data_IF_719650094066
#
_entry.id   IF_719650094066
#
_cell.length_a   1.000
_cell.length_b   1.000
_cell.length_c   1.000
_cell.angle_alpha   90.00
_cell.angle_beta   90.00
_cell.angle_gamma   90.00
#
_symmetry.space_group_name_H-M   'P 1'
#
loop_
_entity.id
_entity.type
_entity.pdbx_description
1 polymer ?
#
# COMPACT_ATOMS: atom_id res chain seq x y z
N UNK A 1 -24.63 11.42 4.39
CA UNK A 1 -24.95 9.72 4.52
C UNK A 1 -25.58 9.80 2.49
N UNK A 2 -24.76 8.57 1.77
CA UNK A 2 -25.01 8.71 0.44
C UNK A 2 -26.74 7.92 0.11
N UNK A 3 -27.72 8.24 -0.70
CA UNK A 3 -28.98 7.58 -0.69
C UNK A 3 -28.52 6.78 -2.28
N UNK A 4 -29.68 6.19 -2.20
CA UNK A 4 -29.69 5.20 -3.38
C UNK A 4 -31.26 5.11 -3.81
N UNK A 5 -31.15 5.53 -5.52
CA UNK A 5 -31.84 5.90 -5.94
C UNK A 5 -33.27 5.12 -6.21
N UNK A 6 -34.09 5.60 -6.15
CA UNK A 6 -35.34 4.59 -5.64
C UNK A 6 -35.79 3.68 -6.47
N UNK A 7 -35.38 3.46 -7.78
CA UNK A 7 -35.25 2.63 -9.01
C UNK A 7 -33.90 1.41 -8.76
N UNK A 8 -33.26 1.64 -7.65
CA UNK A 8 -31.97 0.62 -7.32
C UNK A 8 -32.06 0.16 -5.77
N UNK A 9 -33.11 0.43 -5.24
CA UNK A 9 -33.51 0.01 -3.80
C UNK A 9 -33.58 -1.29 -3.82
N UNK A 10 -34.40 -1.89 -4.81
CA UNK A 10 -35.03 -3.22 -4.92
C UNK A 10 -33.82 -3.99 -4.88
N UNK A 11 -32.92 -3.86 -5.56
CA UNK A 11 -31.35 -5.14 -6.03
C UNK A 11 -31.27 -5.07 -4.31
N UNK A 12 -31.13 -3.74 -3.66
CA UNK A 12 -30.43 -4.40 -2.21
C UNK A 12 -31.63 -4.57 -1.32
N UNK A 13 -32.50 -6.01 -1.60
CA UNK A 13 -33.16 -6.48 -0.44
C UNK A 13 -32.88 -7.52 0.46
N UNK A 14 -32.92 -7.81 1.24
CA UNK A 14 -32.99 -8.82 1.86
C UNK A 14 -33.78 -9.42 3.18
N UNK A 15 -33.95 -10.46 3.46
CA UNK A 15 -34.51 -11.12 4.44
C UNK A 15 -34.45 -10.58 6.09
N UNK A 16 -34.98 -10.15 6.99
CA UNK A 16 -35.19 -10.15 8.40
C UNK A 16 -35.76 -10.61 9.28
N UNK A 17 -35.56 -10.70 10.69
CA UNK A 17 -36.30 -11.17 11.64
C UNK A 17 -37.37 -10.14 11.79
N UNK A 18 -38.70 -10.10 12.39
CA UNK A 18 -39.70 -9.44 12.53
C UNK A 18 -39.21 -9.14 14.08
N UNK A 19 -38.85 -10.63 15.05
CA UNK A 19 -38.47 -10.37 16.06
C UNK A 19 -37.03 -11.63 15.96
N UNK A 20 -35.98 -11.12 16.56
CA UNK A 20 -34.58 -11.77 16.34
C UNK A 20 -34.82 -12.66 17.23
N UNK A 21 -36.04 -12.73 18.78
CA UNK A 21 -35.47 -14.17 19.64
C UNK A 21 -36.23 -15.17 19.27
N UNK A 22 -37.00 -15.16 17.94
CA UNK A 22 -37.83 -16.39 17.67
C UNK A 22 -36.56 -17.08 16.30
N UNK A 23 -37.01 -18.48 16.36
CA UNK A 23 -36.14 -18.33 14.75
C UNK A 23 -36.60 -18.28 13.40
N UNK A 24 -35.89 -18.59 12.53
CA UNK A 24 -36.64 -18.02 10.87
C UNK A 24 -38.03 -18.86 10.66
N UNK A 25 -38.92 -18.01 10.42
CA UNK A 25 -40.33 -18.74 10.72
C UNK A 25 -41.14 -18.10 9.55
N UNK A 26 -41.67 -18.73 8.41
CA UNK A 26 -43.02 -17.61 7.42
C UNK A 26 -43.93 -16.61 7.96
N UNK A 27 -43.87 -16.80 9.69
CA UNK A 27 -44.77 -15.84 9.86
C UNK A 27 -43.46 -14.53 10.92
N UNK A 28 -42.30 -15.14 11.07
CA UNK A 28 -41.15 -14.32 11.61
C UNK A 28 -40.63 -13.94 10.80
N UNK A 29 -40.35 -13.77 9.32
CA UNK A 29 -39.51 -13.54 8.34
C UNK A 29 -40.48 -12.30 7.55
N UNK A 30 -39.47 -11.10 7.58
CA UNK A 30 -39.57 -9.94 6.90
C UNK A 30 -38.86 -9.69 5.55
N UNK A 31 -39.45 -8.90 4.74
CA UNK A 31 -38.40 -8.25 3.67
C UNK A 31 -37.69 -7.08 3.41
N UNK A 32 -36.56 -6.57 3.81
CA UNK A 32 -36.50 -5.05 3.96
C UNK A 32 -35.55 -4.60 2.73
N UNK A 33 -35.20 -3.86 2.63
CA UNK A 33 -33.84 -2.98 1.35
C UNK A 33 -33.51 -1.76 2.37
N UNK A 34 -32.34 -1.90 1.48
CA UNK A 34 -31.70 -0.74 2.02
C UNK A 34 -32.18 0.61 0.94
N UNK A 35 -31.98 2.09 1.77
CA UNK A 35 -32.42 3.32 1.48
C UNK A 35 -31.01 3.95 1.10
N UNK A 36 -29.50 3.19 1.61
CA UNK A 36 -28.73 4.43 1.93
C UNK A 36 -28.00 3.33 0.95
N UNK A 37 -26.50 3.62 0.65
CA UNK A 37 -25.62 2.54 -0.15
C UNK A 37 -25.10 1.77 1.26
N UNK A 38 -25.16 0.93 1.38
CA UNK A 38 -25.26 -0.55 2.31
C UNK A 38 -23.26 -0.87 2.12
N UNK A 39 -22.86 -1.39 3.16
CA UNK A 39 -21.85 -2.16 3.39
C UNK A 39 -21.34 -3.07 2.23
N UNK A 40 -20.74 -3.65 1.69
CA UNK A 40 -20.43 -5.11 0.81
C UNK A 40 -20.84 -4.83 -0.40
N UNK A 41 -21.27 -3.92 -0.97
CA UNK A 41 -21.50 -3.68 -2.49
C UNK A 41 -20.15 -2.69 -3.01
N UNK A 42 -19.97 -3.84 -4.22
CA UNK A 42 -18.51 -3.50 -4.99
C UNK A 42 -18.34 -1.79 -5.11
N UNK A 43 -19.48 -1.10 -5.53
CA UNK A 43 -19.86 0.54 -6.05
C UNK A 43 -19.62 1.24 -5.07
N UNK A 44 -19.79 0.77 -3.93
CA UNK A 44 -19.94 1.82 -2.56
C UNK A 44 -18.62 2.63 -1.70
N UNK A 45 -17.56 2.04 -2.15
CA UNK A 45 -16.30 2.77 -2.12
C UNK A 45 -16.59 3.75 -3.22
N UNK A 46 -16.20 3.66 -4.51
CA UNK A 46 -16.51 4.79 -5.81
C UNK A 46 -17.65 5.88 -5.25
N UNK A 47 -18.72 5.07 -4.93
CA UNK A 47 -19.78 5.87 -4.84
C UNK A 47 -19.43 7.27 -3.72
N UNK A 48 -18.50 6.96 -2.45
CA UNK A 48 -18.41 7.77 -1.29
C UNK A 48 -17.28 8.46 -1.73
N UNK A 49 -16.52 8.16 -2.94
CA UNK A 49 -15.18 8.54 -3.16
C UNK A 49 -15.30 10.04 -3.95
N UNK A 50 -16.84 9.37 -4.91
CA UNK A 50 -17.25 10.53 -6.07
C UNK A 50 -18.01 11.59 -5.31
N UNK A 51 -18.80 11.29 -4.34
CA UNK A 51 -19.72 12.36 -3.95
C UNK A 51 -18.80 13.16 -2.96
N UNK A 52 -17.97 12.58 -2.20
CA UNK A 52 -17.12 13.59 -1.35
C UNK A 52 -15.96 14.55 -2.77
N UNK A 53 -15.32 13.77 -3.37
CA UNK A 53 -14.78 14.99 -4.57
C UNK A 53 -16.20 15.67 -5.24
N UNK A 54 -16.89 14.94 -5.51
CA UNK A 54 -17.81 16.28 -6.46
C UNK A 54 -18.25 17.57 -5.35
N UNK A 55 -18.61 17.33 -4.31
CA UNK A 55 -18.90 18.45 -3.08
C UNK A 55 -17.45 19.09 -2.87
N UNK A 56 -16.30 18.43 -2.97
CA UNK A 56 -14.93 19.36 -2.75
C UNK A 56 -14.46 20.18 -3.81
N UNK A 57 -14.86 19.22 -4.96
CA UNK A 57 -14.55 20.92 -6.11
C UNK A 57 -15.46 21.38 -6.83
N UNK A 58 -16.69 21.88 -6.08
CA UNK A 58 -17.84 22.65 -6.39
C UNK A 58 -18.11 24.08 -5.66
N UNK A 59 -17.49 23.59 -4.30
CA UNK A 59 -17.48 24.62 -3.77
C UNK A 59 -16.13 25.67 -3.22
N UNK A 60 -15.61 26.75 -3.17
CA UNK A 60 -14.24 27.64 -3.27
C UNK A 60 -13.51 26.65 -2.96
N UNK A 61 -12.57 26.41 -3.59
CA UNK A 61 -11.62 25.90 -3.54
C UNK A 61 -10.73 26.64 -2.46
N UNK A 62 -10.21 25.92 -1.13
CA UNK A 62 -9.30 26.33 -0.62
C UNK A 62 -8.07 25.31 -0.18
N UNK A 63 -7.44 25.77 0.16
CA UNK A 63 -5.68 25.08 0.32
C UNK A 63 -6.36 23.27 0.89
N UNK A 64 -7.19 23.75 2.36
CA UNK A 64 -7.44 22.54 3.00
C UNK A 64 -8.50 21.63 1.90
N UNK A 65 -9.07 21.97 1.27
CA UNK A 65 -9.79 21.49 0.26
C UNK A 65 -9.06 20.42 -0.81
N UNK A 66 -8.05 21.09 -1.63
CA UNK A 66 -7.07 20.60 -2.23
C UNK A 66 -6.62 19.47 -1.44
N UNK A 67 -5.81 19.42 -0.27
CA UNK A 67 -5.40 18.73 0.45
C UNK A 67 -5.99 17.84 1.03
N UNK A 68 -7.09 18.09 1.62
CA UNK A 68 -8.48 16.79 2.05
C UNK A 68 -8.56 15.54 0.48
N UNK A 69 -8.70 16.54 -0.81
CA UNK A 69 -8.71 15.92 -2.12
C UNK A 69 -7.65 14.78 -2.75
N UNK A 70 -6.32 15.01 -1.87
CA UNK A 70 -5.14 14.22 -2.53
C UNK A 70 -4.69 13.70 -1.51
N UNK A 71 -5.39 13.45 -0.13
CA UNK A 71 -5.17 12.90 1.09
C UNK A 71 -5.60 11.86 1.69
N UNK A 72 -7.23 11.82 0.77
CA UNK A 72 -8.70 10.82 0.74
C UNK A 72 -8.19 9.60 0.43
N UNK A 73 -8.48 8.19 0.87
CA UNK A 73 -8.31 7.23 0.65
C UNK A 73 -9.19 6.41 1.66
N UNK A 74 -10.49 6.45 0.49
CA UNK A 74 -11.57 5.64 1.18
C UNK A 74 -12.37 6.53 1.73
N UNK A 75 -12.89 5.98 3.10
CA UNK A 75 -13.42 6.10 4.10
C UNK A 75 -12.14 7.25 5.09
N UNK A 76 -10.92 7.20 4.84
CA UNK A 76 -9.69 7.73 5.59
C UNK A 76 -9.27 9.56 5.27
N UNK A 77 -8.68 10.55 5.83
CA UNK A 77 -8.75 11.62 5.36
C UNK A 77 -7.37 11.71 6.39
N UNK A 78 -6.37 11.91 5.58
CA UNK A 78 -4.83 12.19 6.02
C UNK A 78 -4.66 13.73 5.89
N UNK A 79 -4.03 14.20 6.94
CA UNK A 79 -3.69 15.53 7.17
C UNK A 79 -2.44 15.82 8.01
N UNK A 80 -1.28 16.56 7.29
CA UNK A 80 0.05 17.02 8.03
C UNK A 80 -0.63 18.34 8.49
N UNK A 81 0.56 18.26 9.30
CA UNK A 81 0.39 19.82 10.21
C UNK A 81 1.80 20.16 11.01
N UNK A 82 2.50 21.82 10.88
CA UNK A 82 4.22 21.91 11.32
C UNK A 82 3.79 22.00 12.81
N UNK A 83 2.22 22.58 13.13
CA UNK A 83 2.24 23.23 14.57
C UNK A 83 1.39 22.82 14.86
N UNK A 84 0.76 23.03 16.51
CA UNK A 84 -0.31 22.27 17.17
C UNK A 84 -1.47 23.35 16.96
N UNK A 85 -1.25 23.99 16.81
CA UNK A 85 -1.89 25.60 16.38
C UNK A 85 -2.97 25.04 14.58
N UNK A 86 -1.67 24.68 14.10
CA UNK A 86 -2.74 24.58 12.43
C UNK A 86 -3.59 22.85 12.33
N UNK A 87 -2.37 21.91 13.13
CA UNK A 87 -3.01 20.85 13.34
C UNK A 87 -4.53 21.02 14.34
N UNK A 88 -5.17 21.74 15.16
CA UNK A 88 -6.54 22.07 15.39
C UNK A 88 -7.45 22.87 14.76
N UNK A 89 -6.94 23.57 14.05
CA UNK A 89 -7.51 24.20 12.73
C UNK A 89 -7.80 23.91 12.28
N UNK A 90 -7.09 22.64 11.51
CA UNK A 90 -7.00 21.80 10.49
C UNK A 90 -8.12 20.73 10.51
N UNK A 91 -8.17 19.92 11.58
CA UNK A 91 -9.64 19.43 12.54
C UNK A 91 -11.21 20.24 12.19
N UNK A 92 -10.52 21.55 12.79
CA UNK A 92 -11.99 21.75 13.20
C UNK A 92 -12.98 22.48 11.55
N UNK A 93 -12.02 22.69 10.90
CA UNK A 93 -12.09 23.34 9.53
C UNK A 93 -12.98 22.00 8.87
N UNK A 94 -11.76 20.89 9.03
CA UNK A 94 -12.06 19.72 8.05
C UNK A 94 -13.44 19.19 8.52
N UNK A 95 -13.60 18.81 9.67
CA UNK A 95 -15.13 18.41 10.71
C UNK A 95 -15.95 18.97 9.90
N UNK A 96 -15.91 20.57 10.06
CA UNK A 96 -17.35 21.60 9.18
C UNK A 96 -17.66 21.15 7.79
N UNK A 97 -16.32 21.48 7.11
CA UNK A 97 -16.59 21.12 5.90
C UNK A 97 -17.32 19.43 5.49
N UNK A 98 -17.06 18.43 6.16
CA UNK A 98 -17.60 17.07 6.18
C UNK A 98 -19.19 17.04 6.45
N UNK A 99 -19.03 17.76 7.48
CA UNK A 99 -20.34 18.19 8.32
C UNK A 99 -21.63 18.79 7.22
N UNK A 100 -20.79 19.57 6.63
CA UNK A 100 -21.43 20.57 5.26
C UNK A 100 -22.31 19.11 4.48
N UNK A 101 -21.69 18.14 4.78
CA UNK A 101 -22.03 16.91 3.69
C UNK A 101 -23.29 15.93 4.11
N UNK A 102 -23.46 16.00 5.75
CA UNK A 102 -23.48 15.04 5.97
C UNK A 102 -23.01 14.44 6.47
N UNK A 103 -21.71 14.28 6.87
CA UNK A 103 -20.56 13.05 6.72
C UNK A 103 -20.25 13.49 8.18
N UNK A 104 -20.17 12.39 9.23
CA UNK A 104 -19.58 12.78 10.29
C UNK A 104 -18.31 11.82 10.52
N UNK A 105 -17.21 13.09 9.97
CA UNK A 105 -15.90 12.38 10.92
C UNK A 105 -15.32 12.20 11.70
N UNK A 106 -14.84 10.97 12.39
CA UNK A 106 -14.71 10.82 14.14
C UNK A 106 -13.29 9.35 13.45
N UNK A 107 -12.52 9.33 14.84
CA UNK A 107 -11.52 8.35 15.03
C UNK A 107 -10.55 9.38 14.50
N UNK A 108 -10.25 10.77 15.31
CA UNK A 108 -9.49 11.37 15.20
C UNK A 108 -8.46 11.10 15.70
N UNK A 109 -7.00 10.78 14.98
CA UNK A 109 -5.53 10.61 15.68
C UNK A 109 -4.53 11.55 15.54
N UNK A 110 -3.69 11.50 16.16
CA UNK A 110 -2.77 12.43 16.17
C UNK A 110 -1.33 12.33 17.27
N UNK A 111 0.11 12.25 16.71
CA UNK A 111 1.02 12.18 17.45
C UNK A 111 1.65 13.24 18.15
N UNK A 112 0.59 14.18 18.36
CA UNK A 112 0.69 14.79 20.03
C UNK A 112 -0.31 15.06 20.81
N UNK A 113 -0.08 14.68 22.30
CA UNK A 113 -0.62 14.68 23.01
C UNK A 113 -1.56 16.02 23.42
N UNK A 114 -0.44 17.26 23.22
CA UNK A 114 -1.44 18.67 23.21
C UNK A 114 -2.57 19.04 22.02
N UNK A 115 -2.65 18.23 21.02
CA UNK A 115 -3.48 17.99 19.67
C UNK A 115 -4.52 17.17 20.31
N UNK A 116 -4.65 16.02 20.70
CA UNK A 116 -6.02 15.04 21.56
C UNK A 116 -6.38 15.99 22.68
N UNK A 117 -5.49 16.66 23.60
CA UNK A 117 -6.75 17.11 24.71
C UNK A 117 -7.56 18.33 23.36
N UNK A 118 -7.01 18.84 22.63
CA UNK A 118 -8.34 19.83 22.44
C UNK A 118 -9.07 19.57 21.41
N UNK A 119 -8.78 17.81 20.60
CA UNK A 119 -9.89 17.55 20.20
C UNK A 119 -10.83 16.86 20.89
N UNK A 120 -12.35 16.89 20.59
CA UNK A 120 -13.54 16.79 21.58
C UNK A 120 -13.71 15.19 21.61
N UNK A 121 -14.04 14.55 22.76
CA UNK A 121 -13.80 13.56 22.97
C UNK A 121 -14.90 12.63 22.07
N UNK A 122 -16.11 12.52 21.71
CA UNK A 122 -16.73 11.74 20.57
C UNK A 122 -16.01 11.81 19.21
N UNK A 123 -15.22 12.25 19.01
CA UNK A 123 -14.12 12.48 17.80
C UNK A 123 -12.92 11.63 17.65
N UNK A 124 -12.47 11.51 19.28
CA UNK A 124 -11.19 10.96 19.42
C UNK A 124 -11.32 9.13 19.15
N UNK A 125 -9.90 8.76 18.55
CA UNK A 125 -9.67 7.15 18.84
C UNK A 125 -9.81 6.58 19.92
N UNK A 126 -10.49 5.73 20.43
CA UNK A 126 -10.11 4.73 21.53
C UNK A 126 -8.59 4.11 21.19
N UNK A 127 -7.81 3.86 19.91
CA UNK A 127 -6.81 3.24 19.75
C UNK A 127 -5.80 4.60 19.04
N UNK A 128 -4.21 4.16 19.90
CA UNK A 128 -2.95 4.47 19.36
C UNK A 128 -2.42 3.84 18.00
N UNK A 129 -3.29 3.01 18.17
CA UNK A 129 -2.61 1.93 16.55
C UNK A 129 -3.80 2.18 15.72
N UNK A 130 -3.61 2.64 14.46
CA UNK A 130 -4.52 2.84 13.96
C UNK A 130 -3.62 2.41 12.83
N UNK A 131 -4.97 1.44 11.40
CA UNK A 131 -4.45 1.13 9.71
C UNK A 131 -4.24 2.55 8.90
N UNK A 132 -3.17 2.74 8.85
CA UNK A 132 -3.15 4.05 7.26
C UNK A 132 -3.20 2.96 5.89
N UNK A 133 -3.84 3.13 5.22
CA UNK A 133 -4.00 2.48 4.25
C UNK A 133 -3.70 0.28 4.23
N UNK A 134 -4.05 0.02 5.72
CA UNK A 134 -3.80 -1.22 5.50
C UNK A 134 -2.62 -1.67 6.39
N UNK A 135 -1.63 -0.46 6.31
CA UNK A 135 0.03 -0.78 7.39
C UNK A 135 -0.57 -0.32 8.70
N UNK A 136 -0.16 -0.59 9.60
CA UNK A 136 0.00 -0.22 11.16
C UNK A 136 0.30 0.69 11.21
N UNK A 137 -0.15 1.95 12.05
CA UNK A 137 0.91 3.26 11.84
C UNK A 137 0.76 3.47 13.97
N UNK A 138 1.79 3.59 14.43
CA UNK A 138 1.91 4.05 15.97
C UNK A 138 2.05 5.83 16.00
N UNK A 139 0.76 6.48 16.00
CA UNK A 139 1.09 7.48 16.36
C UNK A 139 2.09 8.36 17.30
N UNK A 140 2.17 7.78 18.27
CA UNK A 140 2.82 8.26 19.83
C UNK A 140 4.92 7.88 18.81
N UNK A 141 5.16 7.19 18.18
CA UNK A 141 6.05 7.22 17.72
C UNK A 141 6.25 7.87 16.30
N UNK A 142 5.11 8.32 15.56
CA UNK A 142 4.91 8.46 14.58
C UNK A 142 5.77 7.41 13.54
N UNK A 143 5.98 6.15 13.63
CA UNK A 143 6.14 4.88 13.06
C UNK A 143 5.40 4.16 12.31
N UNK A 144 5.38 3.61 10.72
CA UNK A 144 4.69 2.86 10.35
C UNK A 144 5.37 1.62 10.94
N UNK A 145 4.82 0.60 11.24
CA UNK A 145 5.28 -0.47 11.81
C UNK A 145 4.70 -1.93 10.16
N UNK A 146 6.38 -2.57 9.85
CA UNK A 146 6.01 -3.48 9.31
C UNK A 146 5.90 -5.07 9.74
N UNK A 147 5.14 -5.35 8.94
CA UNK A 147 5.04 -6.73 9.79
C UNK A 147 4.87 -7.72 8.22
N UNK A 148 5.20 -9.03 9.00
CA UNK A 148 5.50 -9.73 7.67
C UNK A 148 4.78 -11.42 8.95
N UNK A 149 3.54 -11.66 9.22
CA UNK A 149 2.94 -12.55 9.43
C UNK A 149 2.17 -13.73 8.82
N UNK A 150 2.56 -14.99 8.90
CA UNK A 150 2.54 -15.64 7.91
C UNK A 150 1.91 -17.39 8.36
N UNK A 151 0.77 -17.58 8.69
CA UNK A 151 -0.47 -18.24 9.34
C UNK A 151 0.21 -19.87 8.38
N UNK A 152 0.16 -20.51 9.93
CA UNK A 152 0.62 -22.28 10.00
C UNK A 152 -0.53 -22.62 9.62
N UNK A 153 0.02 -23.90 8.09
CA UNK A 153 -1.53 -24.65 7.75
C UNK A 153 -0.90 -26.21 7.84
N UNK A 154 -1.29 -27.23 8.65
CA UNK A 154 -0.71 -28.33 9.09
C UNK A 154 -0.40 -29.07 7.47
N UNK A 155 -1.10 -29.33 6.48
CA UNK A 155 -1.00 -29.49 4.93
C UNK A 155 -0.87 -28.33 3.82
N UNK A 156 0.34 -28.53 3.41
CA UNK A 156 0.61 -27.73 2.89
C UNK A 156 0.66 -27.83 0.66
N UNK A 157 -0.53 -26.89 0.27
CA UNK A 157 -0.68 -27.14 -0.94
C UNK A 157 -0.49 -25.75 -2.02
N UNK A 158 -0.10 -25.65 -3.04
CA UNK A 158 -0.20 -24.58 -3.54
C UNK A 158 -1.22 -23.48 -3.21
N UNK A 159 -2.63 -23.38 -3.29
CA UNK A 159 -3.12 -22.70 -2.56
C UNK A 159 -2.84 -22.28 -1.48
N UNK A 160 -2.81 -23.12 -0.33
CA UNK A 160 -2.53 -22.46 0.89
C UNK A 160 -1.41 -21.70 1.22
N UNK A 161 -0.20 -21.81 0.38
CA UNK A 161 1.07 -21.28 0.08
C UNK A 161 0.94 -20.31 -0.34
N UNK A 162 0.06 -20.35 -1.71
CA UNK A 162 -0.31 -18.86 -2.32
C UNK A 162 -1.20 -17.51 -1.05
N UNK A 163 -1.64 -18.33 -0.60
CA UNK A 163 -2.71 -17.39 1.04
C UNK A 163 -2.09 -17.01 1.26
N UNK A 164 -0.87 -17.52 2.99
CA UNK A 164 -0.07 -17.71 2.99
C UNK A 164 1.19 -16.25 2.50
N UNK A 165 1.31 -16.13 1.38
CA UNK A 165 2.14 -15.44 0.72
C UNK A 165 0.90 -13.83 0.43
N UNK A 166 -0.23 -13.84 0.09
CA UNK A 166 -0.98 -12.55 -0.29
C UNK A 166 -1.57 -12.25 1.38
N UNK A 167 -1.53 -12.98 2.39
CA UNK A 167 -1.99 -12.22 3.97
C UNK A 167 -0.72 -11.25 3.95
N UNK A 168 0.55 -10.86 4.02
CA UNK A 168 0.82 -9.96 4.08
C UNK A 168 0.95 -8.86 3.12
N UNK A 169 0.64 -7.54 3.71
CA UNK A 169 0.14 -6.45 2.79
C UNK A 169 1.34 -5.12 2.74
N UNK A 170 2.01 -5.41 1.41
CA UNK A 170 3.33 -4.92 1.49
C UNK A 170 3.29 -3.86 0.03
N UNK A 171 2.07 -2.29 0.32
CA UNK A 171 1.96 -1.82 -1.03
C UNK A 171 3.32 -0.71 -1.02
N UNK A 172 4.09 -0.37 -0.27
CA UNK A 172 5.50 -0.01 -0.58
C UNK A 172 7.03 -1.24 -1.32
N UNK A 173 6.34 -2.07 -0.83
CA UNK A 173 7.50 -2.79 -1.71
C UNK A 173 8.57 -3.28 -0.72
N UNK A 174 8.44 -3.36 0.63
CA UNK A 174 10.01 -2.25 1.73
C UNK A 174 9.83 -3.70 2.51
N UNK A 175 9.30 -5.22 1.71
CA UNK A 175 9.17 -6.51 2.87
C UNK A 175 9.67 -7.47 1.73
N UNK A 176 10.01 -6.97 0.52
CA UNK A 176 10.96 -7.73 -0.75
C UNK A 176 11.70 -8.33 -0.41
N UNK A 177 12.77 -8.37 0.60
CA UNK A 177 13.68 -9.12 0.89
C UNK A 177 13.48 -10.51 1.43
N UNK A 178 11.90 -10.44 2.10
CA UNK A 178 11.53 -11.17 3.06
C UNK A 178 10.61 -12.46 2.26
N UNK A 179 9.75 -11.54 1.12
CA UNK A 179 8.77 -11.77 0.50
C UNK A 179 9.28 -12.87 -1.00
N UNK A 180 10.35 -11.97 -1.36
CA UNK A 180 11.11 -13.14 -2.90
C UNK A 180 11.01 -14.32 -2.63
N UNK A 181 11.91 -15.13 -1.53
CA UNK A 181 11.98 -16.16 -1.52
C UNK A 181 10.53 -17.29 -1.77
N UNK A 182 10.27 -16.45 -1.23
CA UNK A 182 8.41 -17.34 -1.02
C UNK A 182 7.42 -17.06 -1.73
N UNK A 183 7.73 -16.10 -3.23
CA UNK A 183 7.49 -15.81 -4.42
C UNK A 183 8.34 -16.68 -5.09
N UNK A 184 9.45 -16.98 -5.27
CA UNK A 184 10.30 -17.77 -5.77
C UNK A 184 10.05 -19.04 -6.10
N UNK A 185 9.75 -19.63 -4.54
CA UNK A 185 9.28 -20.64 -4.39
C UNK A 185 7.87 -21.28 -5.01
N UNK A 186 6.87 -20.39 -4.67
CA UNK A 186 5.86 -20.63 -5.32
C UNK A 186 5.78 -20.77 -6.94
N UNK A 187 6.69 -20.31 -7.68
CA UNK A 187 6.77 -20.00 -9.34
C UNK A 187 7.71 -21.76 -9.62
N UNK A 188 8.31 -22.02 -8.87
CA UNK A 188 8.81 -23.91 -8.68
C UNK A 188 7.65 -24.16 -8.66
N UNK A 189 6.87 -24.37 -7.51
CA UNK A 189 5.60 -25.09 -7.73
C UNK A 189 4.57 -25.33 -8.80
N UNK A 190 4.51 -24.05 -9.73
CA UNK A 190 4.09 -24.47 -10.57
C UNK A 190 4.62 -24.76 -12.15
N UNK A 191 5.97 -24.40 -11.91
CA UNK A 191 7.03 -25.15 -12.68
C UNK A 191 6.86 -26.50 -13.01
N UNK A 192 6.76 -27.04 -11.61
CA UNK A 192 6.66 -28.65 -11.20
C UNK A 192 5.28 -29.33 -11.78
N UNK A 193 4.05 -28.46 -11.75
CA UNK A 193 2.79 -28.92 -12.27
C UNK A 193 1.86 -29.00 -11.01
N UNK A 194 2.26 -28.67 -9.69
CA UNK A 194 1.60 -29.56 -8.61
C UNK A 194 0.24 -28.82 -9.01
N UNK A 195 -0.95 -29.34 -8.75
CA UNK A 195 -2.07 -29.12 -8.67
C UNK A 195 -2.78 -28.41 -7.38
N UNK A 196 -3.73 -27.25 -7.56
CA UNK A 196 -3.97 -26.53 -6.41
C UNK A 196 -4.53 -27.26 -4.95
N UNK A 197 -4.66 -28.05 -4.66
CA UNK A 197 -5.34 -28.66 -3.13
C UNK A 197 -4.14 -29.93 -3.31
N UNK A 198 -3.31 -30.26 -4.45
CA UNK A 198 -2.09 -31.23 -4.09
C UNK A 198 -1.39 -31.00 -2.37
N UNK A 199 -1.41 -31.86 -1.90
CA UNK A 199 0.35 -31.69 -1.36
C UNK A 199 1.15 -31.83 -1.70
N UNK A 200 2.17 -31.01 -1.10
CA UNK A 200 3.47 -30.62 -1.61
C UNK A 200 4.25 -32.08 -1.22
N UNK A 201 5.56 -32.26 -1.68
CA UNK A 201 6.55 -33.61 -1.22
C UNK A 201 7.13 -33.11 0.26
N UNK A 202 7.85 -33.38 0.38
CA UNK A 202 8.69 -33.38 2.14
C UNK A 202 9.52 -32.38 2.26
N UNK A 203 10.37 -32.89 0.85
CA UNK A 203 11.82 -31.83 0.46
C UNK A 203 10.90 -30.28 0.38
N UNK A 204 9.86 -30.32 -0.33
CA UNK A 204 9.16 -28.75 -0.76
C UNK A 204 8.60 -28.05 0.54
N UNK A 205 8.52 -29.11 1.40
CA UNK A 205 7.62 -28.66 2.65
C UNK A 205 8.92 -28.11 3.55
N UNK A 206 9.97 -28.60 3.87
CA UNK A 206 11.18 -27.93 4.53
C UNK A 206 11.56 -26.87 3.54
N UNK A 207 11.46 -26.56 2.69
CA UNK A 207 11.88 -26.19 2.02
C UNK A 207 11.09 -24.57 2.51
N UNK A 208 9.70 -24.19 1.95
CA UNK A 208 8.90 -23.41 2.50
C UNK A 208 8.80 -23.38 4.12
N UNK A 209 9.18 -24.29 5.00
CA UNK A 209 8.96 -24.15 6.84
C UNK A 209 10.59 -23.41 6.73
N UNK A 210 11.91 -23.50 6.14
CA UNK A 210 12.85 -22.35 5.99
C UNK A 210 12.61 -21.01 5.89
N UNK A 211 11.45 -20.54 4.75
CA UNK A 211 11.34 -19.35 4.17
C UNK A 211 10.55 -18.73 5.04
N UNK A 212 9.61 -19.22 6.00
CA UNK A 212 8.65 -18.98 6.97
C UNK A 212 9.43 -18.58 8.16
N UNK A 213 10.38 -19.34 8.58
CA UNK A 213 11.25 -19.61 9.94
C UNK A 213 12.15 -17.90 8.99
N UNK A 214 12.56 -17.39 8.72
CA UNK A 214 13.09 -16.09 8.37
C UNK A 214 12.19 -15.17 7.92
N UNK A 215 10.90 -15.33 7.81
CA UNK A 215 9.90 -13.89 7.31
C UNK A 215 8.98 -14.04 8.17
N UNK A 216 8.70 -15.45 8.89
CA UNK A 216 7.78 -15.05 9.79
C UNK A 216 7.70 -14.26 11.20
N UNK A 217 6.65 -13.75 12.36
CA UNK A 217 7.13 -12.46 13.45
C UNK A 217 8.06 -11.60 12.86
N UNK A 218 8.56 -11.34 11.89
CA UNK A 218 9.06 -10.10 11.33
C UNK A 218 8.61 -8.70 11.60
N UNK A 219 8.56 -8.06 12.67
CA UNK A 219 8.57 -6.39 13.00
C UNK A 219 9.53 -5.43 12.61
N UNK A 220 9.30 -4.40 12.24
CA UNK A 220 10.22 -3.30 11.81
C UNK A 220 9.68 -1.93 11.73
N UNK A 221 9.92 -1.15 12.68
CA UNK A 221 9.28 0.33 13.22
C UNK A 221 10.15 1.30 11.63
N UNK A 222 9.43 1.99 11.08
CA UNK A 222 10.17 2.67 10.19
C UNK A 222 9.28 4.14 10.37
N UNK A 223 10.55 5.15 10.66
CA UNK A 223 9.69 6.41 10.67
C UNK A 223 8.79 6.78 9.64
N UNK A 224 7.57 7.22 9.49
CA UNK A 224 6.47 7.96 8.17
C UNK A 224 7.13 9.49 7.91
N UNK A 225 7.52 10.25 8.88
CA UNK A 225 8.00 11.39 8.65
C UNK A 225 9.66 10.79 8.17
N UNK A 226 9.57 11.67 6.97
CA UNK A 226 10.73 11.68 6.08
C UNK A 226 11.71 12.32 6.37
N UNK A 227 11.71 13.01 7.41
CA UNK A 227 12.87 14.35 8.13
C UNK A 227 12.84 15.46 7.05
N UNK A 228 12.14 15.66 5.58
CA UNK A 228 12.45 16.48 4.83
C UNK A 228 11.72 17.64 4.72
N UNK A 229 11.60 18.23 5.68
CA UNK A 229 11.04 19.51 6.09
C UNK A 229 11.59 20.52 6.68
N UNK A 230 12.87 20.88 6.24
CA UNK A 230 14.06 21.37 6.73
C UNK A 230 14.75 22.43 5.77
N UNK A 231 14.17 23.53 6.27
CA UNK A 231 14.22 25.03 5.21
C UNK A 231 15.57 24.84 4.72
N UNK A 232 16.82 23.96 4.98
CA UNK A 232 17.98 24.24 4.05
C UNK A 232 18.10 22.87 3.91
N UNK A 233 18.48 22.68 2.63
CA UNK A 233 19.04 21.63 2.15
C UNK A 233 18.34 21.63 0.44
N UNK A 234 19.45 20.32 -0.30
CA UNK A 234 18.93 19.63 -1.93
C UNK A 234 18.42 18.52 -1.74
N UNK A 235 17.15 18.46 -2.51
CA UNK A 235 16.66 16.70 -2.37
C UNK A 235 16.85 16.06 -3.47
N UNK A 236 17.48 15.03 -3.09
CA UNK A 236 18.32 13.95 -4.30
C UNK A 236 17.09 12.45 -4.05
N UNK A 237 16.37 12.26 -5.53
CA UNK A 237 16.30 10.92 -5.68
C UNK A 237 17.54 9.88 -6.31
N UNK A 238 17.51 8.79 -5.46
CA UNK A 238 18.25 7.85 -5.64
C UNK A 238 17.81 6.37 -6.15
N UNK A 239 17.55 6.07 -7.01
CA UNK A 239 17.37 4.88 -7.44
C UNK A 239 18.17 3.61 -8.02
N UNK A 240 18.04 2.31 -7.15
CA UNK A 240 18.99 1.49 -7.00
C UNK A 240 18.09 0.39 -8.22
N UNK A 241 18.94 -0.24 -9.15
CA UNK A 241 18.18 -1.11 -10.12
C UNK A 241 19.56 -2.33 -9.99
N UNK A 242 18.70 -3.90 -9.83
CA UNK A 242 19.75 -5.15 -9.79
C UNK A 242 18.75 -5.99 -10.08
N UNK A 243 19.59 -7.06 -11.19
CA UNK A 243 18.91 -8.35 -11.76
C UNK A 243 19.95 -9.41 -11.02
N UNK A 244 18.97 -10.36 -11.07
CA UNK A 244 19.52 -11.62 -10.85
C UNK A 244 18.98 -12.97 -12.07
N UNK A 245 19.03 -13.91 -11.60
CA UNK A 245 18.47 -14.87 -12.35
C UNK A 245 16.98 -15.37 -12.01
N UNK A 246 16.75 -14.53 -10.62
CA UNK A 246 15.40 -15.32 -10.43
C UNK A 246 14.10 -13.86 -10.23
N UNK A 247 14.87 -12.71 -10.15
CA UNK A 247 14.28 -11.64 -10.25
C UNK A 247 14.92 -10.51 -10.38
N UNK A 248 14.35 -9.49 -10.56
CA UNK A 248 14.67 -8.13 -11.03
C UNK A 248 14.13 -7.27 -10.03
N UNK A 249 14.20 -6.13 -9.91
CA UNK A 249 14.19 -5.08 -8.77
C UNK A 249 14.85 -3.61 -8.91
N UNK A 250 13.86 -2.83 -8.11
CA UNK A 250 14.43 -1.87 -8.19
C UNK A 250 14.00 -0.89 -6.57
N UNK A 251 15.16 0.07 -5.76
CA UNK A 251 14.71 0.60 -4.87
C UNK A 251 15.01 2.01 -4.80
N UNK A 252 14.26 2.63 -4.07
CA UNK A 252 14.36 3.99 -4.74
C UNK A 252 14.43 4.83 -3.13
N UNK A 253 15.14 5.44 -3.16
CA UNK A 253 15.22 6.47 -1.75
C UNK A 253 15.43 8.00 -2.13
N UNK A 254 14.77 8.02 -0.62
CA UNK A 254 15.35 9.82 -1.15
C UNK A 254 16.43 10.35 -0.03
N UNK A 255 17.03 11.20 -0.88
CA UNK A 255 18.72 11.90 0.07
C UNK A 255 18.40 13.45 0.56
N UNK A 256 18.14 13.83 1.79
CA UNK A 256 18.92 15.42 1.71
C UNK A 256 19.65 15.26 2.31
N UNK A 257 20.55 16.39 1.52
CA UNK A 257 21.46 17.47 1.92
C UNK A 257 21.50 18.52 2.16
N UNK A 258 21.96 18.33 3.30
CA UNK A 258 21.91 20.07 4.33
C UNK A 258 23.22 20.27 4.28
N UNK A 259 23.95 21.53 4.70
CA UNK A 259 25.36 21.50 5.12
C UNK A 259 25.93 21.10 6.04
N UNK A 260 25.05 20.41 7.17
CA UNK A 260 25.44 19.96 8.31
C UNK A 260 25.39 18.58 8.29
N UNK A 261 24.48 17.78 7.50
CA UNK A 261 24.10 16.46 7.60
C UNK A 261 23.44 15.48 6.11
N UNK A 262 23.98 14.67 5.80
CA UNK A 262 22.64 13.95 4.66
C UNK A 262 22.32 12.89 5.45
N UNK A 263 20.78 12.82 5.75
CA UNK A 263 19.84 11.76 5.64
C UNK A 263 19.41 11.48 4.39
N UNK A 264 18.89 9.59 4.57
CA UNK A 264 19.11 8.94 3.62
C UNK A 264 17.50 8.32 4.22
N UNK A 265 16.13 8.05 3.58
CA UNK A 265 15.43 6.97 4.05
C UNK A 265 15.03 6.21 2.31
N UNK A 266 14.92 5.08 2.76
CA UNK A 266 13.77 4.19 1.65
C UNK A 266 12.74 4.39 1.52
N UNK A 267 12.04 4.43 0.59
CA UNK A 267 10.52 5.15 -0.12
C UNK A 267 9.45 3.70 -0.27
N UNK A 268 10.39 3.40 -1.30
CA UNK A 268 9.84 2.27 -1.93
C UNK A 268 10.82 1.34 -2.34
N UNK A 269 10.07 0.03 -3.04
CA UNK A 269 10.79 -0.83 -4.08
C UNK A 269 10.06 -1.40 -4.81
N UNK A 270 10.28 -2.42 -5.64
CA UNK A 270 9.38 -2.71 -6.59
C UNK A 270 10.36 -3.96 -7.27
N UNK A 271 9.99 -5.16 -7.90
CA UNK A 271 10.00 -6.45 -7.88
C UNK A 271 9.33 -6.71 -8.72
N UNK A 272 10.24 -7.89 -10.06
CA UNK A 272 9.33 -8.35 -10.37
C UNK A 272 10.34 -9.99 -10.50
N UNK A 273 9.42 -10.95 -10.55
CA UNK A 273 9.90 -12.35 -11.06
C UNK A 273 10.86 -12.24 -12.26
N UNK A 274 11.92 -12.77 -12.60
CA UNK A 274 12.28 -13.44 -13.88
C UNK A 274 11.46 -14.36 -14.68
N UNK A 275 11.26 -13.63 -16.28
CA UNK A 275 10.46 -15.05 -16.95
C UNK A 275 10.74 -16.02 -16.83
N UNK A 276 9.91 -17.44 -16.63
CA UNK A 276 10.11 -18.53 -16.55
C UNK A 276 10.87 -18.99 -18.02
N UNK A 277 10.50 -18.63 -19.57
CA UNK A 277 11.10 -19.11 -20.55
C UNK A 277 12.50 -19.03 -20.04
N UNK A 278 13.62 -18.61 -19.42
CA UNK A 278 14.99 -19.05 -18.72
C UNK A 278 15.06 -20.86 -18.62
N UNK A 279 13.40 -21.29 -18.63
CA UNK A 279 13.68 -22.59 -18.37
C UNK A 279 13.64 -23.87 -19.44
N UNK A 280 12.36 -22.95 -20.27
CA UNK A 280 11.99 -23.64 -21.40
C UNK A 280 12.60 -23.09 -22.69
N UNK A 281 13.19 -24.22 -23.35
CA UNK A 281 13.80 -23.41 -24.39
C UNK A 281 13.35 -23.10 -26.05
N UNK A 282 13.41 -21.80 -25.89
CA UNK A 282 13.30 -20.98 -27.15
C UNK A 282 14.03 -19.65 -27.17
N UNK A 283 13.51 -18.93 -25.85
CA UNK A 283 13.85 -17.11 -25.52
C UNK A 283 14.48 -17.45 -24.36
N UNK A 284 15.81 -17.13 -24.32
CA UNK A 284 17.01 -16.84 -22.76
C UNK A 284 16.38 -15.79 -22.81
N UNK A 285 16.18 -15.21 -21.59
CA UNK A 285 16.37 -14.22 -21.05
C UNK A 285 17.53 -13.98 -20.54
N UNK A 286 18.35 -13.37 -20.84
CA UNK A 286 19.84 -12.92 -20.94
C UNK A 286 20.24 -12.21 -19.25
N UNK A 287 21.09 -11.93 -18.57
CA UNK A 287 21.14 -11.43 -17.04
C UNK A 287 21.20 -10.06 -17.60
N UNK A 288 22.05 -9.50 -18.91
CA UNK A 288 21.92 -7.92 -19.09
C UNK A 288 20.75 -7.88 -19.56
N UNK A 289 19.90 -8.48 -20.46
CA UNK A 289 18.50 -7.96 -20.35
C UNK A 289 17.56 -8.20 -19.21
N UNK A 290 17.70 -9.03 -18.41
CA UNK A 290 17.25 -8.55 -16.84
C UNK A 290 17.33 -7.16 -16.40
N UNK A 291 19.06 -7.10 -16.51
CA UNK A 291 19.23 -5.84 -15.91
C UNK A 291 18.59 -4.57 -16.60
N UNK A 292 18.75 -4.46 -17.75
CA UNK A 292 17.85 -3.62 -18.43
C UNK A 292 16.00 -3.64 -18.07
N UNK A 293 15.57 -4.16 -18.04
CA UNK A 293 14.09 -4.23 -17.31
C UNK A 293 14.44 -4.17 -16.00
N UNK A 294 15.24 -4.17 -15.00
CA UNK A 294 15.64 -3.53 -14.32
C UNK A 294 15.61 -2.15 -13.95
N UNK A 295 16.40 -1.39 -14.85
CA UNK A 295 16.53 -0.05 -15.07
C UNK A 295 15.32 0.47 -15.42
N UNK A 296 14.56 -0.01 -16.20
CA UNK A 296 12.95 0.38 -16.94
C UNK A 296 12.11 0.56 -15.40
N UNK A 297 12.04 -0.32 -14.40
CA UNK A 297 11.27 -0.21 -13.15
C UNK A 297 11.71 0.70 -12.52
N UNK A 298 13.28 0.40 -12.38
CA UNK A 298 13.75 2.08 -11.49
C UNK A 298 13.20 2.70 -12.03
N UNK A 299 13.00 3.19 -13.49
CA UNK A 299 13.09 4.54 -14.42
C UNK A 299 11.99 4.79 -14.09
N UNK A 300 10.84 4.26 -14.36
CA UNK A 300 9.13 4.33 -13.78
C UNK A 300 8.71 4.38 -12.92
N UNK A 301 9.26 3.60 -11.63
CA UNK A 301 9.58 3.63 -10.24
C UNK A 301 9.98 5.69 -9.45
N UNK A 302 10.99 5.76 -10.40
CA UNK A 302 11.62 7.21 -9.85
C UNK A 302 10.46 8.64 -10.38
N UNK A 303 9.88 8.06 -11.31
CA UNK A 303 9.12 8.91 -12.21
C UNK A 303 7.47 9.22 -10.95
N UNK A 304 6.87 7.72 -11.15
CA UNK A 304 6.19 8.03 -9.88
C UNK A 304 6.22 8.27 -8.39
N UNK A 305 7.52 8.74 -7.81
CA UNK A 305 8.14 8.97 -6.77
C UNK A 305 8.00 10.26 -7.16
N UNK A 306 8.48 11.07 -8.06
CA UNK A 306 8.65 12.53 -8.33
C UNK A 306 7.76 13.03 -8.49
N UNK A 307 6.45 12.25 -9.07
CA UNK A 307 5.14 12.93 -9.30
C UNK A 307 4.48 12.93 -7.71
N UNK A 308 4.33 12.11 -6.95
CA UNK A 308 3.97 11.76 -6.41
C UNK A 308 4.29 12.29 -4.54
N UNK A 309 5.78 12.96 -4.51
CA UNK A 309 6.68 13.46 -3.55
C UNK A 309 5.77 14.83 -3.55
N UNK A 310 5.30 15.33 -3.13
CA UNK A 310 5.23 17.35 -3.40
C UNK A 310 6.73 17.61 -2.76
N UNK A 311 8.05 17.47 -2.88
CA UNK A 311 8.94 17.93 -3.08
C UNK A 311 9.69 18.43 -3.95
N UNK A 312 10.87 19.80 -4.01
CA UNK A 312 11.17 20.03 -5.02
C UNK A 312 12.63 19.07 -5.12
N UNK A 313 12.36 18.32 -6.08
CA UNK A 313 13.71 17.43 -6.40
C UNK A 313 14.97 17.85 -7.37
N UNK A 314 15.92 18.11 -6.55
CA UNK A 314 16.79 18.97 -7.58
C UNK A 314 17.72 17.97 -8.49
N UNK A 315 17.88 16.41 -7.86
CA UNK A 315 18.46 15.90 -8.48
C UNK A 315 18.53 14.75 -8.88
N UNK A 316 18.24 13.61 -9.78
CA UNK A 316 17.81 12.25 -9.80
C UNK A 316 18.97 11.03 -10.42
N UNK A 317 19.26 10.10 -9.35
CA UNK A 317 19.99 9.40 -10.05
C UNK A 317 19.82 7.70 -9.61
N UNK A 318 20.23 7.07 -11.06
CA UNK A 318 19.67 6.26 -11.19
C UNK A 318 20.99 5.30 -11.30
N UNK A 319 21.28 4.20 -10.40
CA UNK A 319 22.12 3.49 -10.18
C UNK A 319 21.87 2.01 -11.06
N UNK A 320 23.15 1.23 -11.36
CA UNK A 320 23.22 0.01 -11.50
C UNK A 320 24.31 -0.75 -11.50
N UNK A 321 24.47 -1.85 -10.97
CA UNK A 321 26.08 -2.60 -10.58
C UNK A 321 26.66 -3.01 -12.00
N UNK A 322 25.75 -3.36 -13.11
CA UNK A 322 25.89 -3.83 -14.21
C UNK A 322 26.90 -2.73 -15.85
N UNK A 323 28.01 -3.00 -15.43
CA UNK A 323 28.56 -2.06 -16.34
C UNK A 323 28.45 -2.73 -18.07
N UNK A 324 27.35 -3.16 -18.43
CA UNK A 324 27.13 -3.85 -19.69
C UNK A 324 25.85 -3.40 -20.31
N UNK A 325 24.78 -3.09 -19.18
CA UNK A 325 23.77 -2.27 -19.31
C UNK A 325 23.82 -0.96 -18.84
N UNK A 326 24.84 -0.09 -18.20
CA UNK A 326 24.59 1.04 -18.52
C UNK A 326 25.45 1.21 -20.04
N UNK A 327 26.51 0.78 -20.88
CA UNK A 327 27.10 0.87 -21.65
C UNK A 327 25.42 0.79 -22.91
N UNK A 328 24.90 0.17 -22.76
CA UNK A 328 24.07 -0.87 -23.45
C UNK A 328 22.80 0.76 -23.77
N UNK A 329 22.87 1.25 -22.02
CA UNK A 329 21.85 2.18 -22.14
C UNK A 329 22.27 3.89 -22.88
N UNK A 330 23.96 3.82 -22.84
CA UNK A 330 24.74 5.08 -22.83
C UNK A 330 24.90 5.40 -24.52
N UNK A 331 24.88 3.95 -25.25
CA UNK A 331 25.23 3.98 -26.52
C UNK A 331 23.98 3.87 -27.66
N UNK A 332 23.07 3.39 -27.11
CA UNK A 332 21.32 3.10 -27.75
C UNK A 332 21.47 2.16 -28.32
N UNK A 333 22.38 1.47 -28.81
CA UNK A 333 22.72 0.30 -29.73
C UNK A 333 22.69 -0.71 -28.65
N UNK A 334 21.42 -2.04 -28.82
CA UNK A 334 21.07 -3.08 -28.31
C UNK A 334 22.12 -3.63 -28.60
N UNK A 335 23.00 -4.90 -27.86
CA UNK A 335 23.31 -5.86 -28.58
C UNK A 335 22.75 -7.22 -29.05
N UNK A 336 22.41 -7.36 -30.18
CA UNK A 336 21.49 -8.44 -30.40
C UNK A 336 22.60 -9.58 -29.92
N UNK A 337 22.17 -10.63 -28.91
CA UNK A 337 23.09 -11.88 -28.51
C UNK A 337 23.54 -12.83 -30.30
N UNK A 338 24.50 -12.62 -30.72
CA UNK A 338 24.58 -13.84 -32.02
C UNK A 338 24.16 -15.09 -31.57
#
# INVERSE_FOLDING_TARGET
MIHLQESQRDATRFLWLQNPKYPPSSSNIRKMRFTRVPFGTKASPSLLAMSIKYYLEQNHQTELRSEILRNLYVDNVLLLADTIEEAVDKYRKTKAIFMEMSMNLREFVTNDPKVVAQISEPDRSHSESLKVLRVSWNSSTDGLVLRSQLPHYDVLTKRNILRIFHCTFDPLGLLVPLLLPARVFLQSLWLKKYDWDQPIAESETEQWNAIVRNADNFEKVIPRKLGLLREHGVYEICTFADASANAYAACTYIRHVSDSSIETNILCAKYRLAPVSQLTSNKTCTIPKLGLLALLIASQLTDFVRRELDLPISKIRIFSDSKIVLHQVHTGKMQVPS
#
